data_IF_681964706772
#
_entry.id   IF_681964706772
#
_cell.length_a   1.000
_cell.length_b   1.000
_cell.length_c   1.000
_cell.angle_alpha   90.00
_cell.angle_beta   90.00
_cell.angle_gamma   90.00
#
_symmetry.space_group_name_H-M   'P 1'
#
loop_
_entity.id
_entity.type
_entity.pdbx_description
1 polymer ?
#
# COMPACT_ATOMS: atom_id res chain seq x y z
N UNK A 1 28.85 -53.53 -0.35
CA UNK A 1 28.51 -52.50 0.17
C UNK A 1 28.53 -51.27 -0.19
N UNK A 2 27.81 -50.58 -0.97
CA UNK A 2 27.39 -49.41 -1.67
C UNK A 2 25.72 -48.94 -0.67
N UNK A 3 26.10 -48.16 0.59
CA UNK A 3 24.88 -47.42 0.53
C UNK A 3 24.79 -45.68 0.96
N UNK A 4 26.67 -45.62 0.88
CA UNK A 4 26.66 -43.95 1.35
C UNK A 4 26.24 -43.04 0.38
N UNK A 5 25.79 -42.85 -0.55
CA UNK A 5 25.69 -41.80 -1.52
C UNK A 5 24.14 -41.56 -1.55
N UNK A 6 23.15 -42.06 -0.95
CA UNK A 6 22.20 -41.37 -0.82
C UNK A 6 21.96 -40.51 0.20
N UNK A 7 22.33 -40.83 1.32
CA UNK A 7 22.43 -39.92 2.75
C UNK A 7 22.82 -38.27 2.36
N UNK A 8 24.09 -38.52 1.82
CA UNK A 8 24.55 -36.99 1.37
C UNK A 8 23.45 -36.60 0.81
N UNK A 9 23.29 -36.51 -0.04
CA UNK A 9 22.09 -35.43 -1.19
C UNK A 9 20.80 -35.37 -0.51
N UNK A 10 20.30 -36.21 0.01
CA UNK A 10 19.03 -36.38 1.18
C UNK A 10 19.23 -35.00 2.09
N UNK A 11 20.67 -35.09 2.96
CA UNK A 11 20.49 -34.08 4.11
C UNK A 11 20.70 -32.85 3.45
N UNK A 12 21.65 -32.51 2.17
CA UNK A 12 22.03 -31.55 1.66
C UNK A 12 20.33 -30.91 0.69
N UNK A 13 19.84 -31.62 0.71
CA UNK A 13 18.23 -30.72 0.24
C UNK A 13 17.42 -30.56 1.19
N UNK A 14 17.65 -31.35 2.31
CA UNK A 14 17.01 -30.50 4.00
C UNK A 14 17.45 -29.43 4.16
N UNK A 15 19.07 -29.64 4.34
CA UNK A 15 19.73 -27.99 5.03
C UNK A 15 19.14 -27.16 3.58
N UNK A 16 19.55 -26.64 2.65
CA UNK A 16 19.26 -25.89 1.60
C UNK A 16 17.55 -25.36 1.34
N UNK A 17 16.65 -26.41 1.65
CA UNK A 17 15.31 -26.27 2.18
C UNK A 17 15.29 -25.48 3.50
N UNK A 18 16.01 -25.87 4.49
CA UNK A 18 15.81 -24.98 5.73
C UNK A 18 15.88 -23.53 5.69
N UNK A 19 17.29 -23.56 4.84
CA UNK A 19 17.86 -21.99 4.70
C UNK A 19 16.60 -20.95 3.75
N UNK A 20 15.78 -21.50 2.96
CA UNK A 20 14.99 -21.30 1.97
C UNK A 20 14.02 -20.57 2.68
N UNK A 21 13.64 -21.43 3.40
CA UNK A 21 12.19 -20.74 4.44
C UNK A 21 12.93 -19.51 5.67
N UNK A 22 13.93 -20.23 6.11
CA UNK A 22 14.85 -18.68 6.78
C UNK A 22 14.44 -17.47 6.29
N UNK A 23 15.62 -17.37 5.49
CA UNK A 23 15.43 -16.42 4.33
C UNK A 23 14.03 -15.72 4.14
N UNK A 24 13.02 -16.49 3.80
CA UNK A 24 11.60 -15.74 3.75
C UNK A 24 11.10 -15.26 4.83
N UNK A 25 11.63 -16.14 6.25
CA UNK A 25 10.96 -15.57 7.58
C UNK A 25 12.12 -14.38 7.66
N UNK A 26 13.01 -14.02 7.30
CA UNK A 26 13.82 -12.90 7.31
C UNK A 26 13.21 -12.02 6.97
N UNK A 27 12.83 -11.98 5.57
CA UNK A 27 12.51 -10.63 4.25
C UNK A 27 11.17 -10.37 4.85
N UNK A 28 10.51 -11.68 5.52
CA UNK A 28 9.08 -10.86 6.05
C UNK A 28 9.01 -10.47 6.85
N UNK A 29 9.88 -10.48 8.32
CA UNK A 29 9.94 -10.12 9.05
C UNK A 29 10.70 -8.81 9.10
N UNK A 30 11.34 -8.39 8.36
CA UNK A 30 12.39 -7.00 7.19
C UNK A 30 11.67 -5.99 8.05
N UNK A 31 10.49 -5.47 8.16
CA UNK A 31 9.79 -4.18 8.40
C UNK A 31 9.63 -3.86 9.92
N UNK A 32 9.88 -5.27 10.63
CA UNK A 32 10.42 -5.11 12.11
C UNK A 32 12.01 -4.48 12.62
N UNK A 33 12.75 -5.25 11.87
CA UNK A 33 14.15 -5.45 12.01
C UNK A 33 14.73 -3.78 11.28
N UNK A 34 14.15 -3.69 10.12
CA UNK A 34 14.68 -2.27 10.12
C UNK A 34 14.18 -0.67 10.55
N UNK A 35 13.30 -0.86 12.06
CA UNK A 35 13.51 0.04 12.81
C UNK A 35 14.51 0.77 13.66
N UNK A 36 15.28 -0.90 13.44
CA UNK A 36 17.20 -0.33 14.18
C UNK A 36 17.41 0.85 13.40
N UNK A 37 17.20 0.79 11.92
CA UNK A 37 18.03 1.85 11.59
C UNK A 37 16.11 3.34 10.91
N UNK A 38 16.32 3.89 11.46
CA UNK A 38 15.12 5.20 11.26
C UNK A 38 15.53 5.32 9.64
N UNK A 39 16.72 5.23 9.37
CA UNK A 39 16.87 6.02 7.68
C UNK A 39 15.95 4.58 6.26
N UNK A 40 16.37 3.30 7.38
CA UNK A 40 15.78 2.55 6.27
C UNK A 40 14.35 2.06 6.74
N UNK A 41 13.62 2.27 8.09
CA UNK A 41 12.46 2.13 8.31
C UNK A 41 11.90 3.58 7.43
N UNK A 42 12.34 4.69 7.62
CA UNK A 42 11.72 5.81 6.69
C UNK A 42 11.70 6.00 4.91
N UNK A 43 12.88 4.93 4.60
CA UNK A 43 12.75 4.50 3.27
C UNK A 43 11.57 4.16 2.80
N UNK A 44 11.20 5.11 1.62
CA UNK A 44 10.02 4.35 0.90
C UNK A 44 9.71 3.69 -0.08
N UNK A 45 11.29 3.08 -0.03
CA UNK A 45 11.53 2.05 -0.67
C UNK A 45 12.54 0.56 -0.50
N UNK A 46 12.57 0.80 0.71
CA UNK A 46 13.10 -0.66 1.32
C UNK A 46 11.94 -1.53 2.08
N UNK A 47 11.11 -1.01 2.89
CA UNK A 47 10.07 -2.20 3.58
C UNK A 47 9.56 -2.51 2.29
N UNK A 48 8.76 -1.66 1.46
CA UNK A 48 8.13 -2.13 0.10
C UNK A 48 8.36 -3.38 -0.38
N UNK A 49 9.87 -2.96 -1.17
CA UNK A 49 10.58 -4.09 -1.73
C UNK A 49 10.85 -5.56 -0.58
N UNK A 50 10.95 -5.34 1.02
CA UNK A 50 10.92 -6.60 1.34
C UNK A 50 10.07 -7.39 0.81
N UNK A 51 8.43 -7.14 1.52
CA UNK A 51 7.26 -7.14 1.14
C UNK A 51 7.29 -7.89 0.12
N UNK A 52 7.91 -7.65 -1.31
CA UNK A 52 7.43 -7.96 -2.76
C UNK A 52 8.27 -9.07 -3.19
N UNK A 53 9.68 -9.16 -2.47
CA UNK A 53 10.77 -10.35 -2.31
C UNK A 53 9.93 -11.15 -1.60
N UNK A 54 9.36 -11.13 -0.78
CA UNK A 54 8.70 -12.58 -0.25
C UNK A 54 7.95 -13.31 -1.58
N UNK A 55 6.92 -13.32 -1.90
CA UNK A 55 6.10 -13.86 -2.92
C UNK A 55 7.20 -14.40 -4.00
N UNK A 56 8.32 -13.31 -4.43
CA UNK A 56 9.19 -13.54 -5.54
C UNK A 56 10.32 -14.93 -5.05
N UNK A 57 10.72 -14.88 -3.41
CA UNK A 57 11.43 -15.67 -3.01
C UNK A 57 10.65 -17.20 -2.86
N UNK A 58 9.30 -17.21 -2.34
CA UNK A 58 8.84 -17.95 -2.50
C UNK A 58 8.19 -18.88 -3.73
N UNK A 59 8.13 -17.92 -4.82
CA UNK A 59 7.73 -18.23 -6.25
C UNK A 59 8.67 -19.43 -6.79
N UNK A 60 10.24 -18.62 -6.73
CA UNK A 60 11.93 -19.16 -6.96
C UNK A 60 12.08 -20.82 -6.42
N UNK A 61 12.12 -20.18 -5.17
CA UNK A 61 12.23 -21.80 -4.19
C UNK A 61 11.20 -22.03 -4.44
N UNK A 62 10.03 -22.53 -5.29
CA UNK A 62 8.96 -23.52 -5.04
C UNK A 62 9.00 -24.08 -3.67
N UNK A 63 8.62 -23.73 -3.13
CA UNK A 63 8.02 -23.88 -1.48
C UNK A 63 6.92 -24.37 -1.37
N UNK A 64 6.60 -25.49 -1.12
CA UNK A 64 5.28 -26.92 -0.97
C UNK A 64 4.49 -26.47 0.50
N UNK A 65 4.75 -25.98 0.88
CA UNK A 65 4.14 -25.15 2.28
C UNK A 65 3.61 -24.37 2.07
N UNK A 66 2.83 -24.02 1.11
CA UNK A 66 1.72 -23.00 0.60
C UNK A 66 0.88 -22.43 1.69
N UNK A 67 -0.13 -23.40 1.95
CA UNK A 67 -1.05 -22.53 3.07
C UNK A 67 -0.84 -22.30 4.44
N UNK A 68 0.75 -22.95 4.77
CA UNK A 68 1.30 -23.19 6.10
C UNK A 68 1.96 -21.54 6.53
N UNK A 69 2.87 -21.30 4.79
CA UNK A 69 3.40 -19.88 4.55
C UNK A 69 2.54 -19.09 4.98
N UNK A 70 1.78 -19.14 4.07
CA UNK A 70 0.10 -17.86 4.19
C UNK A 70 -0.17 -17.33 5.44
N UNK A 71 -0.72 -18.61 6.40
CA UNK A 71 -1.29 -18.25 7.90
C UNK A 71 0.09 -17.74 8.42
N UNK A 72 1.12 -18.33 8.67
CA UNK A 72 2.15 -17.82 9.56
C UNK A 72 1.88 -16.45 9.07
N UNK A 73 2.49 -15.88 7.56
CA UNK A 73 2.72 -14.38 7.22
C UNK A 73 1.50 -13.74 7.61
N UNK A 74 0.17 -14.55 7.65
CA UNK A 74 -0.85 -13.51 7.73
C UNK A 74 -1.32 -12.95 9.62
N UNK A 75 -0.81 -14.43 10.02
CA UNK A 75 -1.14 -14.68 11.39
C UNK A 75 0.29 -13.84 11.93
N UNK A 76 1.48 -13.69 11.85
CA UNK A 76 2.05 -12.75 12.00
C UNK A 76 2.14 -11.30 11.71
N UNK A 77 1.68 -11.19 10.23
CA UNK A 77 1.19 -9.57 10.59
C UNK A 77 -0.08 -9.20 10.86
N UNK A 78 -0.81 -10.36 11.12
CA UNK A 78 -1.94 -9.61 12.19
C UNK A 78 -1.71 -9.68 13.41
N UNK A 79 -1.08 -10.47 13.90
CA UNK A 79 -0.59 -9.82 15.44
C UNK A 79 0.40 -8.51 14.99
N UNK A 80 1.29 -8.44 14.50
CA UNK A 80 1.94 -7.00 14.22
C UNK A 80 1.28 -6.09 14.62
N UNK A 81 0.34 -5.82 13.44
CA UNK A 81 -0.75 -5.14 13.50
C UNK A 81 -1.58 -4.33 14.56
N UNK A 82 -1.90 -5.38 15.48
CA UNK A 82 -2.61 -5.33 16.37
C UNK A 82 -1.54 -4.92 17.87
N UNK A 83 -0.62 -5.30 17.87
CA UNK A 83 0.68 -4.67 19.08
C UNK A 83 0.83 -3.60 18.44
N UNK A 84 0.70 -2.71 16.51
CA UNK A 84 1.02 -1.23 16.71
C UNK A 84 0.09 -0.66 17.40
N UNK A 85 -1.62 -1.10 16.98
CA UNK A 85 -2.50 -0.15 17.48
C UNK A 85 -2.50 -0.38 19.06
N UNK A 86 -2.07 -1.49 19.75
CA UNK A 86 -2.28 -1.24 21.56
C UNK A 86 -1.26 -0.37 22.36
N UNK A 87 0.22 -0.70 21.04
CA UNK A 87 1.61 -0.03 22.02
C UNK A 87 2.05 1.68 21.12
N UNK A 88 0.99 1.55 20.29
CA UNK A 88 1.89 3.06 19.60
C UNK A 88 3.16 2.99 18.52
N UNK A 89 3.41 1.44 18.85
CA UNK A 89 4.42 0.86 17.55
C UNK A 89 4.39 1.51 16.27
N UNK A 90 5.07 2.36 15.48
CA UNK A 90 5.04 2.63 14.43
C UNK A 90 4.09 3.96 14.12
N UNK A 91 3.47 4.76 15.07
CA UNK A 91 2.36 5.19 15.29
C UNK A 91 2.24 7.02 15.02
N UNK A 92 3.82 7.19 14.31
CA UNK A 92 4.09 8.34 13.87
C UNK A 92 3.81 8.99 12.53
N UNK A 93 2.81 8.03 11.30
CA UNK A 93 2.61 7.60 10.65
C UNK A 93 0.98 8.01 10.41
N UNK A 94 -0.16 8.63 11.68
CA UNK A 94 -1.43 8.93 11.42
C UNK A 94 -1.89 9.66 10.86
N UNK A 95 -2.57 9.86 9.67
CA UNK A 95 -2.90 10.89 8.33
C UNK A 95 -4.52 11.23 9.04
N UNK A 96 -5.19 10.68 10.18
CA UNK A 96 -6.31 10.08 10.47
C UNK A 96 -7.17 10.89 11.49
N UNK A 97 -6.94 11.46 12.17
CA UNK A 97 -7.88 12.13 13.04
C UNK A 97 -9.07 13.43 12.85
N UNK A 98 -8.61 13.42 10.99
CA UNK A 98 -9.34 14.56 11.23
C UNK A 98 -10.77 14.56 9.76
N UNK A 99 -11.00 12.97 9.77
CA UNK A 99 -11.99 12.97 9.33
C UNK A 99 -13.21 12.83 9.84
N UNK A 100 -14.06 12.89 11.17
CA UNK A 100 -15.38 13.37 11.44
C UNK A 100 -15.06 14.90 11.70
N UNK A 101 -13.74 15.88 11.45
CA UNK A 101 -14.38 17.41 11.44
C UNK A 101 -14.05 17.61 10.00
N UNK A 102 -13.25 17.06 9.12
CA UNK A 102 -14.13 17.20 7.31
C UNK A 102 -15.13 17.23 7.28
N UNK A 103 -16.25 16.31 7.57
CA UNK A 103 -17.58 16.08 7.38
C UNK A 103 -18.49 17.33 8.26
N UNK A 104 -17.90 17.27 9.27
CA UNK A 104 -18.57 18.72 10.44
C UNK A 104 -18.60 19.90 9.41
N UNK A 105 -17.35 19.92 9.17
CA UNK A 105 -17.16 21.46 8.26
C UNK A 105 -18.35 21.42 7.19
N UNK A 106 -18.51 20.24 6.27
CA UNK A 106 -19.44 20.53 4.72
C UNK A 106 -20.84 20.84 5.90
N UNK A 107 -21.21 19.87 7.16
CA UNK A 107 -22.58 19.83 7.88
C UNK A 107 -22.74 20.98 8.28
N UNK A 108 -21.58 21.81 8.90
CA UNK A 108 -22.18 23.06 9.26
C UNK A 108 -22.02 24.59 8.31
N UNK A 109 -22.20 24.04 6.87
CA UNK A 109 -22.36 25.11 5.79
C UNK A 109 -20.99 25.72 5.38
N UNK A 110 -19.84 25.22 5.97
CA UNK A 110 -18.38 25.88 5.73
C UNK A 110 -17.99 25.09 3.95
N UNK A 111 -17.03 26.13 3.41
CA UNK A 111 -16.49 25.50 2.13
C UNK A 111 -15.13 24.44 2.62
N UNK A 112 -15.75 22.86 1.97
CA UNK A 112 -14.87 21.95 2.71
C UNK A 112 -13.67 22.01 2.22
N UNK A 113 -13.21 22.86 1.04
CA UNK A 113 -11.77 22.89 1.37
C UNK A 113 -10.88 24.04 1.48
N UNK A 114 -11.56 25.15 1.77
CA UNK A 114 -11.11 26.60 2.30
C UNK A 114 -11.35 26.86 3.80
N UNK A 115 -12.03 25.82 4.56
CA UNK A 115 -12.12 25.91 6.06
C UNK A 115 -10.71 25.55 6.53
N UNK A 116 -9.66 25.97 7.05
CA UNK A 116 -8.93 25.37 7.83
C UNK A 116 -9.40 24.48 8.72
N UNK A 117 -8.71 23.47 9.20
CA UNK A 117 -9.18 22.40 10.87
C UNK A 117 -7.66 22.59 11.45
N UNK A 118 -8.36 22.51 13.21
CA UNK A 118 -7.36 22.94 14.18
C UNK A 118 -7.24 21.46 14.93
N UNK A 119 -5.85 20.51 14.63
CA UNK A 119 -5.96 19.17 14.98
C UNK A 119 -4.88 19.34 16.56
N UNK A 120 -5.42 18.67 17.47
CA UNK A 120 -4.00 18.31 18.37
C UNK A 120 -4.41 16.75 18.09
N UNK A 121 -2.71 16.32 18.71
CA UNK A 121 -2.25 14.50 18.12
C UNK A 121 -1.12 14.69 19.12
N UNK A 122 -0.68 13.81 19.96
CA UNK A 122 0.75 13.26 20.54
C UNK A 122 1.71 12.94 19.67
N UNK A 123 2.62 13.73 19.58
CA UNK A 123 3.87 12.99 18.98
C UNK A 123 5.12 12.65 20.00
N UNK A 124 5.83 11.81 20.28
CA UNK A 124 6.69 11.54 21.03
C UNK A 124 6.33 12.42 22.57
N UNK A 125 5.05 11.42 22.70
CA UNK A 125 4.47 11.81 23.95
C UNK A 125 4.47 13.55 24.14
N UNK A 126 4.72 14.55 23.21
CA UNK A 126 4.26 15.66 23.43
C UNK A 126 2.72 16.13 22.65
N UNK A 127 2.10 16.79 22.88
CA UNK A 127 0.85 17.34 22.39
C UNK A 127 1.32 18.10 21.50
N UNK A 128 0.72 18.01 19.72
CA UNK A 128 1.47 19.16 19.01
C UNK A 128 0.02 19.66 18.41
N UNK A 129 0.28 21.20 18.15
CA UNK A 129 -1.00 21.46 17.84
C UNK A 129 -0.85 21.47 15.97
N UNK A 130 -1.64 21.34 15.09
CA UNK A 130 -1.57 21.26 13.70
C UNK A 130 -2.79 21.91 12.61
N UNK A 131 -2.61 23.00 12.05
CA UNK A 131 -3.62 23.41 10.90
C UNK A 131 -3.31 22.78 9.78
N UNK A 132 -4.39 22.00 9.45
CA UNK A 132 -4.49 21.74 7.49
C UNK A 132 -5.49 22.09 7.40
N UNK A 133 -5.87 21.74 5.65
CA UNK A 133 -7.12 21.54 4.90
C UNK A 133 -7.86 20.63 4.60
N UNK A 134 -8.80 20.12 3.91
CA UNK A 134 -8.79 19.06 2.93
C UNK A 134 -8.21 18.77 2.20
N UNK A 135 -7.40 17.99 2.21
CA UNK A 135 -6.73 16.94 0.83
C UNK A 135 -7.40 16.05 0.19
N UNK A 136 -8.65 15.76 0.64
CA UNK A 136 -8.91 14.26 0.23
C UNK A 136 -10.48 14.64 -0.63
N UNK A 137 -10.80 13.60 -1.94
CA UNK A 137 -11.55 13.97 -2.44
C UNK A 137 -13.19 13.57 -1.70
N UNK A 138 -14.01 13.89 -1.83
CA UNK A 138 -15.08 13.68 -1.07
C UNK A 138 -15.48 12.49 -0.59
N UNK A 139 -15.68 11.77 -1.03
CA UNK A 139 -16.51 9.94 -0.60
C UNK A 139 -15.64 9.38 0.36
N UNK A 140 -14.23 9.73 0.70
CA UNK A 140 -13.06 9.07 1.40
C UNK A 140 -13.73 9.53 3.07
N UNK A 141 -13.53 10.51 3.07
CA UNK A 141 -14.63 10.96 4.44
C UNK A 141 -15.83 10.91 4.32
N UNK A 142 -16.75 10.42 3.87
CA UNK A 142 -18.20 9.92 4.17
C UNK A 142 -17.74 8.39 4.67
N UNK A 143 -17.35 7.44 3.45
CA UNK A 143 -16.78 6.16 3.76
C UNK A 143 -16.31 5.84 5.23
N UNK A 144 -15.33 6.83 5.62
CA UNK A 144 -14.44 6.56 6.75
C UNK A 144 -15.26 6.85 7.70
N UNK A 145 -16.70 7.81 8.14
CA UNK A 145 -17.78 8.18 9.28
C UNK A 145 -17.98 7.27 10.14
N UNK A 146 -18.03 5.89 9.86
CA UNK A 146 -18.59 4.86 10.73
C UNK A 146 -17.04 5.02 12.31
N UNK A 147 -15.89 5.28 11.61
CA UNK A 147 -14.97 5.41 12.69
C UNK A 147 -15.32 6.53 13.79
N UNK A 148 -16.27 7.30 13.61
CA UNK A 148 -16.82 7.90 15.35
C UNK A 148 -16.75 7.48 16.19
N UNK A 149 -17.48 5.72 16.10
CA UNK A 149 -17.64 4.72 17.19
C UNK A 149 -16.43 3.76 16.96
N UNK A 150 -14.95 3.76 16.32
CA UNK A 150 -14.27 2.62 16.35
C UNK A 150 -12.93 3.45 16.05
N UNK A 151 -11.92 3.49 16.95
CA UNK A 151 -10.43 3.85 16.41
C UNK A 151 -10.17 3.50 15.27
N UNK A 152 -10.09 4.55 14.44
CA UNK A 152 -9.82 4.32 12.66
C UNK A 152 -8.97 3.47 12.24
N UNK A 153 -7.87 2.98 13.27
CA UNK A 153 -6.85 2.37 13.06
C UNK A 153 -7.29 0.75 12.85
N UNK A 154 -8.12 0.25 13.95
CA UNK A 154 -8.92 -0.61 13.87
C UNK A 154 -9.62 -0.89 12.66
N UNK A 155 -10.40 0.00 12.36
CA UNK A 155 -11.51 0.40 11.10
C UNK A 155 -10.59 -0.49 9.96
N UNK A 156 -9.05 0.38 9.95
CA UNK A 156 -8.72 -0.15 8.22
C UNK A 156 -8.07 -1.31 8.54
N UNK A 157 -7.21 -1.63 9.62
CA UNK A 157 -6.62 -3.60 10.05
C UNK A 157 -8.01 -3.79 9.68
N UNK A 158 -8.95 -4.10 9.78
CA UNK A 158 -10.35 -4.87 9.16
C UNK A 158 -10.87 -4.61 7.68
N UNK A 159 -10.48 -3.50 7.16
CA UNK A 159 -10.46 -2.99 5.83
C UNK A 159 -9.59 -3.87 4.90
N UNK A 160 -8.06 -4.07 5.67
CA UNK A 160 -6.86 -4.63 5.35
C UNK A 160 -7.26 -6.41 5.33
N UNK A 161 -7.67 -6.91 6.31
CA UNK A 161 -8.50 -8.19 6.74
C UNK A 161 -9.00 -8.67 5.29
N UNK A 162 -10.38 -7.60 5.01
CA UNK A 162 -11.01 -7.61 3.93
C UNK A 162 -10.30 -7.84 2.46
N UNK A 163 -9.55 -7.10 2.51
CA UNK A 163 -8.70 -6.92 1.12
C UNK A 163 -8.17 -8.25 0.78
N UNK A 164 -7.39 -8.88 1.88
CA UNK A 164 -6.67 -9.77 1.87
C UNK A 164 -7.77 -11.29 1.54
N UNK A 165 -8.75 -11.36 2.58
CA UNK A 165 -9.82 -12.08 2.14
C UNK A 165 -10.51 -12.60 0.67
N UNK A 166 -10.65 -10.77 -0.26
CA UNK A 166 -10.80 -11.03 -1.27
C UNK A 166 -9.89 -11.46 -2.37
N UNK A 167 -8.92 -11.48 -2.17
CA UNK A 167 -7.62 -12.32 -3.13
C UNK A 167 -7.38 -13.39 -3.02
N UNK A 168 -8.38 -14.13 -1.29
CA UNK A 168 -7.84 -15.37 -0.99
C UNK A 168 -7.41 -16.52 -1.45
N UNK A 169 -7.70 -16.65 -3.22
CA UNK A 169 -7.93 -17.48 -3.87
C UNK A 169 -6.63 -17.45 -4.72
N UNK A 170 -6.05 -15.86 -4.77
CA UNK A 170 -5.03 -16.21 -5.77
C UNK A 170 -3.68 -15.49 -4.53
N UNK A 171 -2.63 -16.96 -4.81
CA UNK A 171 -2.04 -16.94 -3.64
C UNK A 171 -0.64 -16.04 -3.20
N UNK A 172 0.13 -15.60 -4.58
CA UNK A 172 0.86 -14.92 -4.45
C UNK A 172 0.56 -13.16 -3.98
N UNK A 173 -0.53 -12.55 -4.83
CA UNK A 173 -1.35 -11.59 -3.77
C UNK A 173 -2.03 -11.68 -2.80
N UNK A 174 -2.39 -12.85 -2.35
CA UNK A 174 -2.56 -13.07 -0.89
C UNK A 174 -1.64 -12.81 -0.17
N UNK A 175 -0.34 -13.46 -0.15
CA UNK A 175 1.17 -12.95 0.61
C UNK A 175 1.82 -11.81 0.67
N UNK A 176 1.38 -11.43 -0.57
CA UNK A 176 1.97 -10.04 -1.02
C UNK A 176 1.45 -9.09 -0.20
N UNK A 177 -0.06 -8.73 -0.41
CA UNK A 177 -0.90 -7.67 0.06
C UNK A 177 -0.73 -8.15 1.87
N UNK A 178 -0.97 -9.70 1.97
CA UNK A 178 -0.75 -10.20 3.61
C UNK A 178 0.55 -10.01 4.45
N UNK A 179 1.41 -8.83 3.89
CA UNK A 179 2.77 -8.88 4.55
C UNK A 179 2.77 -7.81 5.20
N UNK A 180 3.75 -7.48 5.99
CA UNK A 180 3.97 -6.85 7.39
C UNK A 180 3.79 -5.43 7.38
N UNK A 181 4.29 -4.99 5.79
CA UNK A 181 4.33 -3.65 5.77
C UNK A 181 2.93 -2.98 5.59
N UNK A 182 2.24 -3.56 4.52
CA UNK A 182 0.45 -3.34 4.07
C UNK A 182 -0.35 -3.44 5.47
N UNK A 183 0.47 -4.38 6.45
CA UNK A 183 -0.54 -4.58 7.71
C UNK A 183 -0.46 -3.53 8.71
N UNK A 184 1.14 -2.82 8.95
CA UNK A 184 1.28 -2.40 9.78
C UNK A 184 0.86 -0.69 9.67
N UNK A 185 1.15 -0.20 7.69
CA UNK A 185 0.29 0.73 7.55
C UNK A 185 -1.18 0.65 7.60
N UNK A 186 -1.90 -0.47 7.78
CA UNK A 186 -3.18 -0.67 8.51
C UNK A 186 -3.43 -0.30 9.88
N UNK A 187 -2.68 -0.93 10.19
CA UNK A 187 -2.49 -0.48 11.92
C UNK A 187 -2.45 0.96 12.32
N UNK A 188 -1.59 1.80 11.71
CA UNK A 188 -1.18 2.41 11.45
C UNK A 188 -2.45 3.87 11.02
N UNK A 189 -3.48 3.56 10.94
CA UNK A 189 -4.75 4.28 10.10
C UNK A 189 -4.50 5.24 8.80
N UNK A 190 -3.87 4.19 8.29
CA UNK A 190 -3.83 4.77 6.48
C UNK A 190 -5.21 4.67 5.76
N UNK A 191 -5.09 5.92 5.53
CA UNK A 191 -6.66 5.53 4.41
C UNK A 191 -6.23 5.20 2.93
N UNK A 192 -5.01 5.14 2.38
CA UNK A 192 -5.02 4.21 1.43
C UNK A 192 -5.45 2.51 1.39
N UNK A 193 -5.20 2.34 2.50
CA UNK A 193 -6.35 0.74 2.69
C UNK A 193 -7.91 1.06 1.92
N UNK A 194 -8.45 2.05 2.34
CA UNK A 194 -10.03 1.68 1.61
C UNK A 194 -10.06 2.27 0.03
N UNK A 195 -9.34 2.89 -0.46
CA UNK A 195 -9.68 2.93 -1.61
C UNK A 195 -8.85 1.67 -2.76
N UNK A 196 -7.49 1.36 -2.28
CA UNK A 196 -7.00 -0.05 -2.57
C UNK A 196 -8.02 -1.41 -2.52
N UNK A 197 -8.80 -1.34 -1.03
CA UNK A 197 -9.71 -2.25 -1.07
C UNK A 197 -10.93 -2.10 -2.44
N UNK A 198 -11.19 -1.07 -2.71
CA UNK A 198 -12.43 -0.74 -3.50
C UNK A 198 -11.70 -1.27 -4.81
N UNK A 199 -10.02 -1.29 -5.34
CA UNK A 199 -9.75 -1.09 -6.73
C UNK A 199 -9.37 -2.33 -6.76
N UNK A 200 -8.95 -3.70 -5.48
CA UNK A 200 -9.04 -4.86 -5.50
C UNK A 200 -10.31 -5.37 -5.39
N UNK A 201 -11.37 -5.40 -5.10
CA UNK A 201 -12.93 -5.74 -5.59
C UNK A 201 -12.92 -5.39 -6.66
N UNK A 202 -12.56 -4.21 -7.29
CA UNK A 202 -13.05 -4.07 -8.44
C UNK A 202 -12.80 -4.14 -9.95
N UNK A 203 -11.18 -4.74 -9.77
CA UNK A 203 -10.28 -5.50 -10.89
C UNK A 203 -9.95 -6.84 -11.01
N UNK A 204 -9.65 -7.24 -9.64
CA UNK A 204 -9.50 -8.24 -8.95
C UNK A 204 -10.37 -9.93 -8.52
N UNK A 205 -11.44 -9.01 -7.75
CA UNK A 205 -13.19 -9.80 -7.26
C UNK A 205 -13.94 -9.55 -7.83
N UNK A 206 -14.66 -8.67 -8.02
CA UNK A 206 -15.69 -8.89 -8.88
C UNK A 206 -16.06 -8.72 -10.11
N UNK A 207 -17.43 -9.00 -10.71
CA UNK A 207 -16.95 -9.06 -12.44
C UNK A 207 -18.44 -7.74 -12.70
N UNK A 208 -18.27 -7.45 -14.16
CA UNK A 208 -19.53 -6.92 -14.54
C UNK A 208 -20.21 -5.42 -13.89
N UNK A 209 -21.51 -5.37 -13.45
CA UNK A 209 -21.91 -4.04 -12.49
C UNK A 209 -21.15 -3.95 -11.06
N UNK A 210 -21.22 -4.90 -10.16
CA UNK A 210 -20.28 -4.76 -8.82
C UNK A 210 -18.94 -4.27 -9.29
N UNK A 211 -18.35 -4.53 -10.22
CA UNK A 211 -16.49 -4.62 -10.39
C UNK A 211 -16.52 -2.30 -10.77
N UNK A 212 -17.88 -2.36 -11.76
CA UNK A 212 -17.65 -1.09 -12.29
C UNK A 212 -17.82 -0.25 -10.79
N UNK A 213 -18.44 -0.44 -10.47
CA UNK A 213 -19.25 0.71 -8.95
C UNK A 213 -18.63 0.76 -8.17
N UNK A 214 -17.63 -0.38 -8.09
CA UNK A 214 -16.28 -0.12 -6.97
C UNK A 214 -15.26 0.36 -7.81
N UNK A 215 -14.77 0.55 -8.96
CA UNK A 215 -14.22 1.75 -9.78
C UNK A 215 -14.34 2.96 -9.47
N UNK A 216 -15.79 2.78 -9.97
CA UNK A 216 -16.12 4.02 -9.28
C UNK A 216 -16.37 5.01 -8.38
N UNK A 217 -16.38 4.41 -7.63
CA UNK A 217 -16.42 4.89 -6.14
C UNK A 217 -15.27 5.28 -5.24
N UNK A 218 -14.51 4.59 -5.81
CA UNK A 218 -12.97 4.84 -5.72
C UNK A 218 -12.24 6.18 -6.49
N UNK A 219 -13.04 6.57 -7.43
CA UNK A 219 -12.71 7.97 -8.26
C UNK A 219 -13.37 9.26 -7.40
N UNK A 220 -14.27 9.07 -6.19
CA UNK A 220 -14.72 10.16 -4.89
C UNK A 220 -13.80 9.87 -4.18
N UNK A 221 -12.60 8.64 -3.65
CA UNK A 221 -12.09 8.48 -3.04
C UNK A 221 -10.70 9.33 -2.45
N UNK A 222 -10.14 8.80 -3.67
CA UNK A 222 -8.27 9.51 -3.82
C UNK A 222 -8.08 9.67 -4.89
N UNK A 223 -7.05 10.79 -5.41
CA UNK A 223 -6.85 11.40 -6.84
C UNK A 223 -5.73 10.41 -7.24
N UNK A 224 -4.86 9.64 -6.54
CA UNK A 224 -4.06 8.58 -6.88
C UNK A 224 -4.74 7.03 -7.77
N UNK A 225 -6.04 7.25 -6.75
CA UNK A 225 -7.21 6.15 -7.97
C UNK A 225 -7.38 6.59 -9.48
N UNK A 226 -7.70 7.74 -9.81
CA UNK A 226 -7.87 8.58 -10.53
C UNK A 226 -7.01 8.20 -11.81
N UNK A 227 -5.81 9.07 -11.56
CA UNK A 227 -4.78 8.66 -11.90
C UNK A 227 -4.20 7.18 -12.36
N UNK A 228 -4.43 6.13 -11.55
CA UNK A 228 -4.15 5.44 -11.71
C UNK A 228 -5.67 3.94 -12.55
N UNK A 229 -6.44 4.68 -12.85
CA UNK A 229 -7.59 3.95 -13.24
C UNK A 229 -7.41 3.96 -14.89
N UNK A 230 -7.52 5.50 -15.04
CA UNK A 230 -6.97 6.44 -16.05
C UNK A 230 -5.72 5.84 -17.19
N UNK A 231 -5.17 5.57 -16.26
CA UNK A 231 -3.46 4.79 -17.38
C UNK A 231 -4.35 3.37 -17.13
N UNK A 232 -4.55 2.92 -16.67
CA UNK A 232 -5.21 1.30 -16.47
C UNK A 232 -5.78 0.96 -17.80
N UNK A 233 -7.25 2.07 -18.00
CA UNK A 233 -7.96 1.69 -19.38
C UNK A 233 -7.07 1.98 -20.40
N UNK A 234 -6.36 3.50 -20.14
CA UNK A 234 -5.52 3.84 -21.41
C UNK A 234 -4.71 3.05 -22.22
N UNK A 235 -3.98 2.28 -21.20
CA UNK A 235 -2.70 1.40 -21.44
C UNK A 235 -3.85 -0.26 -22.40
N UNK A 236 -4.61 -0.09 -21.87
CA UNK A 236 -5.44 -0.90 -22.36
C UNK A 236 -6.48 -0.68 -23.78
N UNK A 237 -6.37 0.32 -24.00
CA UNK A 237 -7.14 0.92 -25.04
C UNK A 237 -8.48 1.00 -24.79
N UNK A 238 -8.84 0.74 -24.14
CA UNK A 238 -10.21 0.72 -23.27
C UNK A 238 -10.82 2.50 -23.23
N UNK A 239 -10.69 3.25 -24.67
CA UNK A 239 -11.09 4.47 -24.35
C UNK A 239 -12.34 4.98 -23.53
N UNK A 240 -13.53 4.14 -23.75
CA UNK A 240 -14.95 4.58 -23.09
C UNK A 240 -14.63 4.35 -22.02
N UNK A 241 -13.89 3.36 -20.60
CA UNK A 241 -13.96 3.52 -19.82
C UNK A 241 -12.86 4.51 -19.30
N UNK A 242 -11.61 4.70 -19.68
CA UNK A 242 -10.73 5.78 -19.66
C UNK A 242 -11.55 7.24 -19.78
N UNK A 243 -12.21 7.69 -20.97
CA UNK A 243 -13.63 8.44 -20.91
C UNK A 243 -14.57 8.97 -19.55
N UNK A 244 -15.20 7.38 -19.24
CA UNK A 244 -15.82 7.54 -17.66
C UNK A 244 -15.24 7.47 -16.66
N UNK A 245 -13.90 6.98 -16.81
CA UNK A 245 -12.99 7.53 -15.53
C UNK A 245 -13.11 8.84 -15.22
N UNK A 246 -12.62 9.90 -16.31
CA UNK A 246 -12.76 11.16 -16.15
C UNK A 246 -13.88 12.22 -15.69
N UNK A 247 -15.28 11.73 -16.44
CA UNK A 247 -16.16 11.88 -16.31
C UNK A 247 -16.63 11.77 -14.35
N UNK A 248 -16.65 10.61 -14.54
CA UNK A 248 -16.91 9.97 -12.74
C UNK A 248 -16.38 11.05 -11.95
N UNK A 249 -15.26 11.51 -12.39
CA UNK A 249 -13.70 12.35 -11.24
C UNK A 249 -14.33 13.58 -11.22
N UNK A 250 -14.86 14.47 -12.98
CA UNK A 250 -15.24 15.69 -12.67
C UNK A 250 -16.70 15.84 -11.47
N UNK A 251 -17.25 14.52 -12.03
CA UNK A 251 -19.24 14.66 -11.28
C UNK A 251 -18.98 14.37 -10.01
N UNK A 252 -18.37 13.65 -9.26
CA UNK A 252 -17.88 13.89 -7.64
C UNK A 252 -16.79 15.26 -6.98
N UNK A 253 -16.36 15.99 -7.85
CA UNK A 253 -15.77 17.04 -7.53
C UNK A 253 -17.07 18.34 -8.50
N UNK A 254 -17.54 17.86 -9.44
CA UNK A 254 -18.45 19.37 -9.36
C UNK A 254 -19.28 19.90 -8.56
N UNK A 255 -20.04 19.75 -7.50
CA UNK A 255 -20.46 20.33 -5.92
C UNK A 255 -19.59 21.19 -5.44
N UNK A 256 -17.96 20.90 -5.50
CA UNK A 256 -17.16 21.96 -4.66
C UNK A 256 -16.52 22.41 -5.85
N UNK A 257 -16.35 22.32 -7.27
CA UNK A 257 -15.78 22.79 -8.48
C UNK A 257 -16.74 24.59 -8.18
N UNK A 258 -18.36 23.85 -8.13
CA UNK A 258 -19.30 25.23 -8.39
C UNK A 258 -19.31 26.28 -7.13
N UNK A 259 -18.65 25.59 -5.94
CA UNK A 259 -18.57 26.45 -4.67
C UNK A 259 -17.13 27.45 -4.63
N UNK A 260 -16.11 26.49 -4.45
CA UNK A 260 -14.84 27.66 -5.16
C UNK A 260 -13.81 26.22 -5.77
N UNK A 261 -13.99 26.48 -6.86
CA UNK A 261 -13.04 26.02 -7.97
C UNK A 261 -11.85 26.10 -7.61
N UNK A 262 -11.31 27.20 -7.09
CA UNK A 262 -9.75 27.11 -6.75
C UNK A 262 -8.74 26.46 -5.76
N UNK A 263 -9.81 26.12 -4.66
CA UNK A 263 -9.31 25.59 -3.67
C UNK A 263 -9.86 24.12 -3.72
N UNK A 264 -11.02 23.69 -4.53
CA UNK A 264 -11.14 22.39 -5.02
C UNK A 264 -10.65 21.84 -6.06
N UNK A 265 -9.72 22.57 -6.60
CA UNK A 265 -8.29 21.93 -7.52
C UNK A 265 -7.18 22.20 -6.77
N UNK A 266 -6.70 23.74 -5.83
CA UNK A 266 -5.24 23.57 -5.12
C UNK A 266 -5.57 22.39 -3.89
N UNK A 267 -6.17 22.31 -2.98
CA UNK A 267 -5.75 21.29 -2.11
C UNK A 267 -6.19 20.14 -2.40
N UNK A 268 -7.19 19.28 -2.86
CA UNK A 268 -7.47 18.04 -3.24
C UNK A 268 -6.43 17.37 -4.47
N UNK A 269 -5.94 18.06 -5.40
CA UNK A 269 -5.23 17.69 -6.61
C UNK A 269 -3.92 17.92 -6.61
N UNK A 270 -3.59 19.49 -6.01
CA UNK A 270 -1.93 19.74 -6.12
C UNK A 270 -1.24 19.57 -4.68
N UNK A 271 -2.15 19.23 -3.54
CA UNK A 271 -2.01 19.15 -2.81
C UNK A 271 -1.04 20.82 -1.96
N UNK A 272 -1.54 21.64 -2.45
CA UNK A 272 -1.41 22.98 -1.87
C UNK A 272 -2.58 23.75 -1.01
N UNK A 273 -2.11 24.89 -0.44
CA UNK A 273 -3.25 25.38 0.24
C UNK A 273 -4.10 25.87 -0.67
N UNK A 274 -5.43 26.31 -0.01
CA UNK A 274 -6.43 26.77 -0.78
C UNK A 274 -6.74 28.17 -1.94
N UNK A 275 -5.06 28.69 -2.45
CA UNK A 275 -5.05 29.38 -3.49
C UNK A 275 -4.19 29.38 -4.28
N UNK A 276 -3.46 27.97 -3.84
CA UNK A 276 -2.25 27.61 -4.68
C UNK A 276 -0.93 28.37 -4.43
N UNK A 277 -0.82 29.23 -3.62
CA UNK A 277 -0.10 29.93 -2.63
C UNK A 277 2.02 29.21 -2.68
N UNK A 278 2.21 28.27 -3.11
CA UNK A 278 3.64 28.21 -3.17
C UNK A 278 4.09 26.66 -3.69
N UNK A 279 4.77 27.16 -4.90
CA UNK A 279 5.45 26.29 -5.68
C UNK A 279 6.72 25.53 -4.66
N UNK A 280 7.20 25.86 -3.43
CA UNK A 280 8.17 24.84 -3.06
C UNK A 280 7.28 23.85 -2.21
N UNK A 281 5.79 24.12 -1.86
CA UNK A 281 4.58 23.30 -0.92
C UNK A 281 4.65 21.92 -2.15
N UNK A 282 4.59 22.06 -3.06
CA UNK A 282 4.70 20.99 -4.12
C UNK A 282 5.58 19.91 -4.17
N UNK A 283 6.99 20.75 -4.38
CA UNK A 283 8.15 19.85 -3.92
C UNK A 283 8.26 19.18 -2.66
N UNK A 284 7.89 19.78 -1.47
CA UNK A 284 8.03 19.54 -0.60
C UNK A 284 6.96 18.14 -0.22
N UNK A 285 5.66 18.39 -0.89
CA UNK A 285 4.84 17.00 -1.13
C UNK A 285 5.27 15.69 -1.88
N UNK A 286 6.06 16.23 -2.75
CA UNK A 286 7.02 15.30 -3.56
C UNK A 286 7.85 14.47 -3.00
N UNK A 287 8.80 15.05 -2.12
CA UNK A 287 9.58 14.75 -0.98
C UNK A 287 9.06 13.84 -0.03
N UNK A 288 9.38 12.56 -0.48
CA UNK A 288 8.58 10.83 -0.70
C UNK A 288 8.45 10.79 1.00
N UNK A 289 6.93 11.08 1.05
CA UNK A 289 6.89 9.93 2.76
C UNK A 289 6.56 8.14 2.63
N UNK A 290 6.80 7.80 3.35
CA UNK A 290 6.51 6.25 3.35
C UNK A 290 5.11 6.52 3.49
N UNK A 291 4.24 6.26 3.41
CA UNK A 291 2.85 6.02 3.11
C UNK A 291 2.67 6.48 1.66
N UNK A 292 3.41 6.80 0.84
CA UNK A 292 3.09 6.47 -0.80
C UNK A 292 3.58 4.72 -1.42
N UNK A 293 4.35 3.96 -0.70
CA UNK A 293 5.06 3.02 -1.06
C UNK A 293 3.75 1.68 -0.71
N UNK A 294 2.60 1.83 -0.32
CA UNK A 294 1.76 1.23 -0.27
C UNK A 294 0.83 1.47 -1.77
N UNK A 295 0.75 2.02 -2.52
CA UNK A 295 0.06 2.09 -4.13
C UNK A 295 1.18 1.49 -5.01
N UNK A 296 2.89 1.23 -4.56
CA UNK A 296 3.65 0.40 -5.72
C UNK A 296 3.15 -0.89 -5.10
N UNK A 297 3.34 -1.08 -3.78
CA UNK A 297 3.08 -2.44 -3.05
C UNK A 297 1.91 -3.04 -3.59
N UNK A 298 1.23 -2.57 -4.00
CA UNK A 298 -0.50 -3.13 -3.95
C UNK A 298 -0.61 -3.52 -5.52
N UNK A 299 -0.21 -2.36 -6.40
CA UNK A 299 0.09 -2.86 -7.95
C UNK A 299 0.83 -3.82 -7.88
N UNK A 300 1.91 -3.63 -7.94
CA UNK A 300 3.34 -5.12 -8.02
C UNK A 300 2.42 -6.37 -7.49
N UNK A 301 1.17 -6.41 -6.31
CA UNK A 301 0.57 -7.42 -5.36
C UNK A 301 -0.12 -8.41 -6.48
N UNK A 302 -0.83 -6.95 -7.26
CA UNK A 302 -2.27 -7.31 -8.27
C UNK A 302 -1.88 -7.57 -8.79
N UNK A 303 -0.86 -7.00 -10.00
CA UNK A 303 -0.17 -7.77 -11.26
C UNK A 303 0.64 -8.54 -11.38
N UNK A 304 1.04 -9.13 -9.98
CA UNK A 304 2.76 -9.87 -9.80
C UNK A 304 2.42 -11.13 -10.57
N UNK A 305 1.04 -11.93 -11.32
CA UNK A 305 1.55 -13.15 -11.39
C UNK A 305 1.38 -12.88 -13.20
N UNK A 306 1.15 -11.49 -13.82
CA UNK A 306 1.24 -11.16 -14.97
C UNK A 306 2.78 -10.65 -15.45
N UNK A 307 3.14 -10.42 -14.41
CA UNK A 307 4.84 -9.43 -14.25
C UNK A 307 5.53 -11.01 -14.09
N UNK A 308 5.75 -12.05 -13.27
CA UNK A 308 6.43 -13.02 -13.23
C UNK A 308 6.50 -13.63 -14.54
N UNK A 309 5.19 -13.91 -15.50
CA UNK A 309 5.00 -14.61 -16.68
C UNK A 309 5.42 -13.77 -17.91
N UNK A 310 6.08 -12.37 -17.53
CA UNK A 310 6.81 -11.81 -18.27
C UNK A 310 8.21 -11.46 -18.04
N UNK A 311 8.52 -11.06 -16.79
CA UNK A 311 10.18 -10.77 -16.49
C UNK A 311 10.46 -11.96 -16.28
N UNK A 312 11.40 -13.00 -17.20
CA UNK A 312 12.07 -13.58 -17.40
C UNK A 312 13.81 -13.13 -15.94
N UNK A 313 13.35 -13.06 -14.98
CA UNK A 313 13.87 -12.51 -14.02
C UNK A 313 15.48 -13.15 -13.91
N UNK A 314 15.43 -14.46 -14.24
CA UNK A 314 16.45 -15.54 -13.88
C UNK A 314 17.48 -15.00 -14.77
N UNK A 315 17.23 -14.44 -15.81
CA UNK A 315 17.78 -14.01 -17.02
C UNK A 315 18.63 -12.79 -16.78
N UNK A 316 18.02 -12.20 -16.19
CA UNK A 316 18.52 -10.58 -15.16
C UNK A 316 19.66 -10.55 -14.38
N UNK A 317 19.16 -11.93 -13.53
CA UNK A 317 19.83 -12.02 -12.54
C UNK A 317 20.92 -12.81 -13.19
N UNK A 318 20.93 -13.63 -13.97
CA UNK A 318 22.35 -14.11 -14.99
C UNK A 318 23.11 -13.25 -14.99
N UNK A 319 22.51 -12.51 -15.49
CA UNK A 319 23.69 -11.42 -16.26
C UNK A 319 24.32 -10.42 -15.01
N UNK A 320 23.65 -10.23 -14.10
CA UNK A 320 23.89 -9.34 -12.96
C UNK A 320 24.80 -9.91 -12.50
N UNK A 321 24.84 -11.69 -12.34
CA UNK A 321 25.82 -12.41 -11.20
C UNK A 321 27.21 -12.25 -12.41
N UNK A 322 26.62 -12.70 -13.76
CA UNK A 322 28.05 -12.92 -14.58
C UNK A 322 28.68 -11.32 -14.74
N UNK A 323 28.00 -10.40 -14.42
CA UNK A 323 28.33 -8.88 -14.32
C UNK A 323 29.44 -8.72 -13.18
N UNK A 324 28.55 -9.12 -12.07
CA UNK A 324 29.66 -9.09 -10.59
C UNK A 324 30.54 -10.11 -10.80
N UNK A 325 30.91 -11.27 -11.42
CA UNK A 325 31.48 -11.99 -11.20
C UNK A 325 33.00 -11.98 -12.19
N UNK A 326 32.46 -10.71 -13.40
CA UNK A 326 33.31 -10.39 -14.08
C UNK A 326 34.44 -9.06 -13.12
N UNK A 327 33.41 -7.94 -12.55
CA UNK A 327 34.10 -7.17 -11.78
C UNK A 327 35.11 -7.67 -10.50
N UNK A 328 34.48 -8.77 -9.88
CA UNK A 328 35.14 -9.12 -8.50
C UNK A 328 36.02 -10.42 -9.01
N UNK A 329 35.78 -11.15 -9.85
CA UNK A 329 36.47 -12.40 -10.01
C UNK A 329 37.62 -12.17 -10.52
N UNK A 330 38.19 -10.81 -10.96
CA UNK A 330 39.48 -10.35 -11.81
C UNK A 330 40.14 -9.92 -11.17
N UNK A 331 40.11 -10.30 -9.94
CA UNK A 331 41.25 -9.57 -8.60
C UNK A 331 42.00 -10.38 -8.13
N UNK A 332 41.77 -12.00 -9.11
CA UNK A 332 42.45 -12.98 -8.36
C UNK A 332 43.18 -13.70 -9.94
N UNK A 333 44.14 -13.34 -10.16
CA UNK A 333 45.20 -13.93 -10.77
C UNK A 333 46.42 -13.00 -11.11
#
# INVERSE_FOLDING_TARGET
MPNDCHVHVEVQDLVAERWQYLIVGLLASGPVFFEVDPALFLSPFVPPLATLLVPYLTATYRLNHRQAIRRLLLGGSAALGIFSILTGYVNWLTDEWNTPQYVSVLLGGHNWYNTPLQFQYVKWGTLVRATSWNVYLPLLPFVQVPYVWLDYRWFTLLLWGIMINAVRKRYYTSIALGGQYPAIMAANGFNDVVPLLFLTLGLVTFSGPRARVAKFLVLGMKQFANTFLFFYHLLRRDWREAGLTLLVSVLFLLPFLAWDWKSAICTPILDMPPNCQSSQAVIDSLYVRINYGQWPVWVVAVFYPTLLARIKLRRILRSVSMVLQRRFGASHN
#
